data_IF_805633237151
#
_entry.id   IF_805633237151
#
_cell.length_a   1.000
_cell.length_b   1.000
_cell.length_c   1.000
_cell.angle_alpha   90.00
_cell.angle_beta   90.00
_cell.angle_gamma   90.00
#
_symmetry.space_group_name_H-M   'P 1'
#
loop_
_entity.id
_entity.type
_entity.pdbx_description
1 polymer ?
#
# COMPACT_ATOMS: atom_id res chain seq x y z
N UNK A 1 -21.06 9.03 -12.74
CA UNK A 1 -19.89 8.98 -11.79
C UNK A 1 -18.90 9.82 -12.07
N UNK A 2 -18.70 11.08 -10.98
CA UNK A 2 -17.80 11.91 -11.61
C UNK A 2 -16.42 11.50 -11.68
N UNK A 3 -15.61 11.28 -12.62
CA UNK A 3 -14.14 11.20 -12.91
C UNK A 3 -13.20 11.54 -12.13
N UNK A 4 -13.40 12.07 -10.74
CA UNK A 4 -11.99 12.93 -10.28
C UNK A 4 -12.65 12.84 -8.25
N UNK A 5 -13.19 11.51 -7.66
CA UNK A 5 -12.93 11.99 -6.11
C UNK A 5 -11.78 11.58 -5.81
N UNK A 6 -10.71 12.46 -5.83
CA UNK A 6 -9.56 12.35 -5.08
C UNK A 6 -10.03 12.84 -3.31
N UNK A 7 -9.25 12.44 -3.18
CA UNK A 7 -9.81 11.82 -1.36
C UNK A 7 -8.26 11.99 -0.54
N UNK A 8 -7.96 13.36 0.09
CA UNK A 8 -6.97 13.63 0.60
C UNK A 8 -6.46 12.86 1.94
N UNK A 9 -5.28 12.19 1.86
CA UNK A 9 -5.01 10.98 2.84
C UNK A 9 -3.98 11.14 3.54
N UNK A 10 -3.31 11.73 4.91
CA UNK A 10 -2.42 11.64 5.60
C UNK A 10 -1.48 10.13 6.06
N UNK A 11 -0.51 9.90 5.20
CA UNK A 11 0.20 8.55 5.77
C UNK A 11 1.65 9.18 6.48
N UNK A 12 2.32 8.19 7.25
CA UNK A 12 3.60 8.64 7.73
C UNK A 12 4.13 7.46 6.81
N UNK A 13 5.07 7.98 6.99
CA UNK A 13 6.52 7.77 5.64
C UNK A 13 8.24 7.66 6.75
N UNK A 14 8.78 6.89 6.89
CA UNK A 14 9.98 6.90 6.95
C UNK A 14 10.71 8.11 6.03
N UNK A 15 11.87 8.61 7.02
CA UNK A 15 12.37 9.92 6.16
C UNK A 15 13.00 9.74 4.14
N UNK A 16 13.65 8.64 4.77
CA UNK A 16 14.65 8.18 3.91
C UNK A 16 13.27 7.29 2.61
N UNK A 17 12.50 7.10 3.16
CA UNK A 17 11.31 6.54 2.31
C UNK A 17 10.97 8.03 1.24
N UNK A 18 10.47 9.08 2.08
CA UNK A 18 9.68 9.90 1.50
C UNK A 18 10.98 10.39 0.75
N UNK A 19 11.96 10.82 1.07
CA UNK A 19 13.27 11.40 0.23
C UNK A 19 13.11 10.69 -1.57
N UNK A 20 13.29 9.34 -1.36
CA UNK A 20 12.89 9.11 -2.18
C UNK A 20 11.75 8.43 -3.16
N UNK A 21 10.53 8.73 -2.48
CA UNK A 21 8.94 9.18 -3.34
C UNK A 21 9.04 10.59 -3.87
N UNK A 22 9.72 11.61 -3.11
CA UNK A 22 10.29 12.92 -3.47
C UNK A 22 10.84 13.08 -4.81
N UNK A 23 12.11 12.65 -4.29
CA UNK A 23 13.20 12.63 -5.75
C UNK A 23 12.73 12.13 -7.26
N UNK A 24 11.84 11.04 -6.91
CA UNK A 24 10.75 10.59 -8.52
C UNK A 24 10.26 10.86 -8.72
N UNK A 25 8.97 11.83 -7.59
CA UNK A 25 7.96 12.95 -8.13
C UNK A 25 9.29 13.42 -8.85
N UNK A 26 10.07 14.66 -8.76
CA UNK A 26 11.24 15.62 -9.24
C UNK A 26 11.24 14.74 -10.66
N UNK A 27 11.53 13.69 -10.62
CA UNK A 27 12.41 12.72 -12.08
C UNK A 27 11.16 12.85 -13.19
N UNK A 28 10.38 12.52 -12.60
CA UNK A 28 9.06 11.92 -13.41
C UNK A 28 8.47 13.29 -13.86
N UNK A 29 8.46 14.04 -13.49
CA UNK A 29 7.42 15.67 -13.50
C UNK A 29 6.10 15.37 -13.17
N UNK A 30 5.67 14.42 -12.06
CA UNK A 30 4.68 14.03 -11.72
C UNK A 30 4.88 15.03 -9.81
N UNK A 31 3.20 14.72 -9.20
CA UNK A 31 2.81 14.84 -8.50
C UNK A 31 3.58 13.25 -7.19
N UNK A 32 3.56 13.65 -5.77
CA UNK A 32 3.70 12.25 -4.81
C UNK A 32 2.69 11.30 -4.68
N UNK A 33 1.50 11.96 -4.97
CA UNK A 33 0.24 11.43 -4.82
C UNK A 33 -0.07 10.30 -6.45
N UNK A 34 0.60 10.62 -7.32
CA UNK A 34 0.18 9.88 -8.62
C UNK A 34 1.80 8.52 -8.59
N UNK A 35 2.89 9.32 -7.78
CA UNK A 35 4.23 7.97 -7.50
C UNK A 35 3.76 7.04 -6.75
N UNK A 36 3.17 7.72 -5.89
CA UNK A 36 2.29 6.31 -4.47
C UNK A 36 1.15 5.47 -5.57
N UNK A 37 0.23 6.16 -6.05
CA UNK A 37 -0.71 5.96 -6.82
C UNK A 37 0.07 4.24 -7.83
N UNK A 38 1.19 4.93 -8.66
CA UNK A 38 1.58 4.09 -9.45
C UNK A 38 2.35 2.70 -8.74
N UNK A 39 2.97 3.26 -7.54
CA UNK A 39 3.53 2.32 -7.07
C UNK A 39 2.53 0.95 -6.69
N UNK A 40 1.42 1.76 -6.36
CA UNK A 40 -0.13 0.40 -5.78
C UNK A 40 -0.41 0.14 -6.61
N UNK A 41 -0.42 0.20 -8.36
CA UNK A 41 -0.81 -0.42 -9.20
C UNK A 41 0.41 -1.37 -9.62
N UNK A 42 1.51 -1.19 -9.19
CA UNK A 42 2.12 -2.40 -10.03
C UNK A 42 2.57 -3.34 -8.73
N UNK A 43 2.75 -3.13 -7.34
CA UNK A 43 2.46 -3.82 -6.29
C UNK A 43 1.50 -4.82 -5.78
N UNK A 44 -0.04 -4.32 -6.01
CA UNK A 44 -1.27 -4.77 -5.65
C UNK A 44 -1.07 -6.35 -6.24
N UNK A 45 -0.65 -6.58 -7.18
CA UNK A 45 -0.54 -7.84 -7.81
C UNK A 45 -0.18 -9.07 -6.33
N UNK A 46 1.26 -8.40 -6.10
CA UNK A 46 1.86 -9.60 -5.25
C UNK A 46 1.65 -9.02 -3.80
N UNK A 47 1.22 -8.09 -3.18
CA UNK A 47 0.39 -7.86 -1.82
C UNK A 47 -0.81 -8.75 -2.06
N UNK A 48 -1.40 -8.98 -3.10
CA UNK A 48 -2.72 -9.99 -2.36
C UNK A 48 -2.14 -10.82 -2.25
N UNK A 49 -1.01 -11.83 -2.93
CA UNK A 49 -0.85 -13.02 -2.40
C UNK A 49 -0.18 -13.43 -0.87
N UNK A 50 0.08 -12.13 -0.66
CA UNK A 50 0.60 -12.46 0.46
C UNK A 50 -0.58 -12.15 1.80
N UNK A 51 -0.84 -13.34 2.03
CA UNK A 51 -1.81 -14.22 3.00
C UNK A 51 -2.43 -13.17 4.29
N UNK A 52 -3.44 -13.13 4.99
CA UNK A 52 -4.04 -12.24 6.25
C UNK A 52 -3.35 -12.76 7.58
N UNK A 53 -2.96 -11.74 7.99
CA UNK A 53 -2.09 -12.04 9.51
C UNK A 53 -3.16 -12.64 10.45
N UNK A 54 -4.62 -12.77 9.92
CA UNK A 54 -5.63 -13.85 10.72
C UNK A 54 -5.63 -14.70 10.09
N UNK A 55 -5.16 -15.14 8.88
CA UNK A 55 -6.08 -16.38 8.71
C UNK A 55 -4.66 -17.67 8.66
N UNK A 56 -3.23 -16.71 9.34
CA UNK A 56 -2.77 -17.84 10.29
C UNK A 56 -2.23 -18.53 11.60
N UNK A 57 -3.80 -17.74 11.89
CA UNK A 57 -3.91 -18.04 13.32
C UNK A 57 -4.84 -19.02 13.20
N UNK A 58 -5.61 -19.62 12.44
CA UNK A 58 -7.26 -19.97 12.22
C UNK A 58 -6.45 -21.58 12.04
N UNK A 59 -5.35 -22.09 11.70
CA UNK A 59 -4.73 -23.29 11.71
C UNK A 59 -4.08 -24.15 12.60
N UNK A 60 -4.72 -23.76 14.36
CA UNK A 60 -4.50 -24.50 14.84
C UNK A 60 -5.75 -25.63 15.50
N UNK A 61 -6.11 -26.87 14.69
CA UNK A 61 -6.97 -27.78 15.00
C UNK A 61 -7.29 -28.21 16.90
N UNK A 62 -6.45 -27.56 17.35
CA UNK A 62 -6.26 -27.90 18.46
C UNK A 62 -7.51 -27.07 19.66
N UNK A 63 -7.90 -25.78 19.04
CA UNK A 63 -8.51 -24.80 19.55
C UNK A 63 -10.03 -25.01 19.95
N UNK A 64 -10.48 -26.29 19.12
CA UNK A 64 -12.05 -26.13 19.03
C UNK A 64 -12.16 -27.42 19.86
N UNK A 65 -11.89 -28.19 20.79
CA UNK A 65 -12.23 -28.94 21.82
C UNK A 65 -12.07 -27.91 23.45
N UNK A 66 -12.42 -27.27 24.03
CA UNK A 66 -12.92 -26.61 25.02
C UNK A 66 -14.49 -26.20 25.15
#
# INVERSE_FOLDING_TARGET
MSANDARKQSLYFPEDMLNEIQSQAQRLDRSLSWVVQQAWKIAKAELRKVPSPNDMLDEDPAAQRG
#
